data_IF_512603761833
#
_entry.id   IF_512603761833
#
_cell.length_a   1.000
_cell.length_b   1.000
_cell.length_c   1.000
_cell.angle_alpha   90.00
_cell.angle_beta   90.00
_cell.angle_gamma   90.00
#
_symmetry.space_group_name_H-M   'P 1'
#
loop_
_entity.id
_entity.type
_entity.pdbx_description
1 polymer ?
#
# COMPACT_ATOMS: atom_id res chain seq x y z
N UNK A 1 -28.57 2.97 13.87
CA UNK A 1 -28.29 3.22 12.53
C UNK A 1 -28.02 1.75 12.41
N UNK A 2 -29.29 1.62 10.97
CA UNK A 2 -29.90 0.21 10.59
C UNK A 2 -28.30 -0.58 10.37
N UNK A 3 -28.05 -1.83 11.19
CA UNK A 3 -27.20 -2.75 11.02
C UNK A 3 -27.34 -3.54 9.86
N UNK A 4 -27.65 -3.40 8.95
CA UNK A 4 -27.41 -3.48 7.49
C UNK A 4 -26.51 -2.63 7.04
N UNK A 5 -26.40 -1.06 6.99
CA UNK A 5 -25.70 -0.34 6.86
C UNK A 5 -24.66 -0.77 7.31
N UNK A 6 -24.59 -1.07 8.23
CA UNK A 6 -23.15 -0.98 9.32
C UNK A 6 -22.61 -2.25 8.41
N UNK A 7 -23.07 -3.70 7.79
CA UNK A 7 -22.47 -4.14 7.04
C UNK A 7 -22.07 -4.14 5.42
N UNK A 8 -22.84 -3.69 5.21
CA UNK A 8 -22.26 -2.90 3.57
C UNK A 8 -21.12 -2.08 3.78
N UNK A 9 -21.05 -0.99 5.08
CA UNK A 9 -19.46 -0.51 4.99
C UNK A 9 -18.75 -1.33 5.59
N UNK A 10 -19.02 -2.25 6.21
CA UNK A 10 -17.55 -3.55 6.68
C UNK A 10 -17.08 -4.12 5.51
N UNK A 11 -17.92 -4.48 4.95
CA UNK A 11 -17.82 -5.34 3.72
C UNK A 11 -17.35 -4.65 1.97
N UNK A 12 -18.07 -3.51 2.10
CA UNK A 12 -17.33 -2.42 0.91
C UNK A 12 -15.89 -2.19 1.64
N UNK A 13 -15.27 -1.85 2.58
CA UNK A 13 -14.20 -1.44 3.32
C UNK A 13 -13.29 -2.98 3.64
N UNK A 14 -13.75 -3.74 3.39
CA UNK A 14 -12.43 -5.19 4.43
C UNK A 14 -12.45 -5.26 2.25
N UNK A 15 -12.94 -5.36 1.84
CA UNK A 15 -12.77 -6.04 0.02
C UNK A 15 -12.24 -4.88 -0.60
N UNK A 16 -12.88 -3.41 -0.40
CA UNK A 16 -12.11 -2.33 -1.10
C UNK A 16 -10.69 -2.12 -0.33
N UNK A 17 -11.07 -1.97 0.82
CA UNK A 17 -9.59 -1.45 2.28
C UNK A 17 -8.53 -2.33 1.80
N UNK A 18 -8.59 -3.68 1.49
CA UNK A 18 -7.70 -4.65 1.13
C UNK A 18 -6.53 -4.22 -0.27
N UNK A 19 -7.59 -3.21 -1.43
CA UNK A 19 -6.66 -2.89 -2.42
C UNK A 19 -6.28 -1.75 -2.22
N UNK A 20 -7.01 -0.91 -1.35
CA UNK A 20 -6.49 0.70 -1.31
C UNK A 20 -5.55 0.69 -0.45
N UNK A 21 -5.45 -0.11 0.95
CA UNK A 21 -4.28 -0.55 1.57
C UNK A 21 -2.65 -0.58 1.09
N UNK A 22 -2.78 -1.78 0.30
CA UNK A 22 -1.33 -2.33 -0.82
C UNK A 22 -1.60 -0.85 -1.73
N UNK A 23 -2.30 -0.46 -2.12
CA UNK A 23 -2.36 0.93 -3.06
C UNK A 23 -1.02 2.06 -2.37
N UNK A 24 -2.05 2.15 -1.26
CA UNK A 24 -1.12 2.74 -0.02
C UNK A 24 0.13 2.67 0.09
N UNK A 25 0.41 1.21 0.28
CA UNK A 25 1.42 1.32 0.94
C UNK A 25 3.22 1.18 -0.05
N UNK A 26 2.23 0.82 -1.25
CA UNK A 26 3.12 1.11 -2.75
C UNK A 26 3.51 2.20 -2.36
N UNK A 27 2.52 3.35 -2.43
CA UNK A 27 3.08 5.03 -2.52
C UNK A 27 3.56 4.75 -1.41
N UNK A 28 3.41 4.71 -0.07
CA UNK A 28 4.21 5.16 1.36
C UNK A 28 5.46 4.30 0.95
N UNK A 29 6.13 3.12 0.41
CA UNK A 29 7.93 2.59 0.16
C UNK A 29 8.11 3.17 -1.13
N UNK A 30 7.24 4.16 -1.80
CA UNK A 30 7.84 5.08 -3.04
C UNK A 30 8.16 6.51 -2.55
N UNK A 31 7.09 7.08 -1.43
CA UNK A 31 7.71 7.97 -0.68
C UNK A 31 8.87 8.15 0.16
N UNK A 32 8.59 7.01 1.28
CA UNK A 32 9.88 6.47 1.69
C UNK A 32 11.35 6.64 0.56
N UNK A 33 11.17 5.71 -0.45
CA UNK A 33 12.89 5.77 -1.47
C UNK A 33 12.48 7.22 -1.78
N UNK A 34 11.62 8.37 -1.98
CA UNK A 34 12.05 9.37 -2.27
C UNK A 34 12.46 10.24 -0.92
N UNK A 35 12.19 10.48 -0.19
CA UNK A 35 12.81 11.03 0.95
C UNK A 35 13.79 10.35 1.97
N UNK A 36 13.79 9.04 2.02
CA UNK A 36 15.10 8.37 2.09
C UNK A 36 16.03 7.59 0.58
N UNK A 37 16.83 8.38 0.23
CA UNK A 37 16.97 8.07 -1.22
C UNK A 37 18.50 7.59 -0.95
N UNK A 38 18.08 5.93 -0.62
CA UNK A 38 18.57 4.88 0.07
C UNK A 38 20.29 4.82 -1.33
N UNK A 39 21.21 5.52 -0.76
CA UNK A 39 22.01 5.58 -1.40
C UNK A 39 22.85 3.94 -1.64
N UNK A 40 22.63 2.96 -2.07
CA UNK A 40 23.19 1.42 -1.90
C UNK A 40 24.23 1.89 -2.90
N UNK A 41 25.31 2.37 -1.95
CA UNK A 41 26.89 2.43 -2.85
C UNK A 41 27.25 1.24 -3.37
N UNK A 42 26.75 1.06 -4.69
CA UNK A 42 27.50 0.14 -5.59
C UNK A 42 27.57 -1.35 -4.86
N UNK A 43 26.86 -2.29 -5.48
CA UNK A 43 27.11 -3.71 -5.87
C UNK A 43 25.85 -4.29 -6.68
N UNK A 44 26.80 -4.27 -7.99
CA UNK A 44 26.22 -5.58 -8.74
C UNK A 44 24.74 -6.82 -8.34
N UNK A 45 24.35 -6.22 -9.75
CA UNK A 45 22.87 -7.31 -9.57
C UNK A 45 22.49 -7.04 -10.97
N UNK A 46 23.78 -7.45 -11.93
CA UNK A 46 22.93 -7.87 -13.33
C UNK A 46 22.03 -9.12 -13.45
N UNK A 47 21.10 -9.11 -13.95
CA UNK A 47 20.11 -9.99 -15.10
C UNK A 47 18.80 -10.35 -14.73
N UNK A 48 18.08 -10.17 -15.81
CA UNK A 48 16.44 -10.41 -15.72
C UNK A 48 15.83 -9.76 -16.31
#
# INVERSE_FOLDING_TARGET
MDTWTFGWTVALIGMGGTMLVLWLLSLVIVLLKKLFPYKAETSTGSKG
#
